data_IF_698334406788
#
_entry.id   IF_698334406788
#
_cell.length_a   1.000
_cell.length_b   1.000
_cell.length_c   1.000
_cell.angle_alpha   90.00
_cell.angle_beta   90.00
_cell.angle_gamma   90.00
#
_symmetry.space_group_name_H-M   'P 1'
#
loop_
_entity.id
_entity.type
_entity.pdbx_description
1 polymer ?
#
# COMPACT_ATOMS: atom_id res chain seq x y z
N UNK A 1 6.98 10.86 -6.28
CA UNK A 1 6.13 11.01 -4.97
C UNK A 1 5.46 9.89 -5.28
N UNK A 2 5.84 8.20 -3.76
CA UNK A 2 4.67 7.33 -3.60
C UNK A 2 3.67 7.86 -2.74
N UNK A 3 2.74 7.12 -2.88
CA UNK A 3 1.01 7.21 -1.71
C UNK A 3 -0.03 8.50 -2.15
N UNK A 4 0.55 9.04 -3.51
CA UNK A 4 -0.15 9.93 -3.53
C UNK A 4 -0.86 10.17 -5.29
N UNK A 5 -1.98 10.87 -5.63
CA UNK A 5 -3.08 10.62 -6.55
C UNK A 5 -3.47 11.57 -7.00
N UNK A 6 -3.53 11.52 -8.15
CA UNK A 6 -4.00 12.84 -9.08
C UNK A 6 -5.33 13.56 -7.77
N UNK A 7 -5.55 14.28 -7.83
CA UNK A 7 -7.38 14.51 -7.16
C UNK A 7 -7.56 15.76 -8.71
N UNK A 8 -7.14 16.62 -8.96
CA UNK A 8 -7.81 17.77 -9.98
C UNK A 8 -6.64 17.91 -11.28
N UNK A 9 -7.17 18.04 -12.41
CA UNK A 9 -6.70 18.74 -13.69
C UNK A 9 -7.58 19.88 -13.98
N UNK A 10 -6.93 20.74 -14.37
CA UNK A 10 -7.13 22.43 -14.88
C UNK A 10 -5.81 22.54 -15.86
N UNK A 11 -6.27 23.89 -16.21
CA UNK A 11 -5.57 24.47 -17.69
C UNK A 11 -5.88 23.66 -19.21
N UNK A 12 -4.60 23.90 -19.62
CA UNK A 12 -4.82 23.88 -21.64
C UNK A 12 -3.22 23.35 -21.95
N UNK A 13 -3.04 22.58 -22.86
CA UNK A 13 -2.07 21.85 -23.42
C UNK A 13 -0.76 22.88 -23.24
N UNK A 14 0.16 22.93 -22.42
CA UNK A 14 1.46 23.89 -22.33
C UNK A 14 1.36 23.97 -20.84
N UNK A 15 0.25 24.86 -20.22
CA UNK A 15 -0.02 24.96 -18.75
C UNK A 15 -0.76 24.17 -17.96
N UNK A 16 -0.78 23.13 -17.59
CA UNK A 16 -1.57 22.62 -16.56
C UNK A 16 -1.30 22.46 -15.18
N UNK A 17 -2.35 22.94 -14.18
CA UNK A 17 -2.70 22.96 -12.93
C UNK A 17 -2.91 21.56 -12.65
N UNK A 18 -1.70 20.93 -11.99
CA UNK A 18 -2.24 19.63 -11.08
C UNK A 18 -2.32 19.63 -9.66
N UNK A 19 -3.60 19.31 -9.13
CA UNK A 19 -3.54 19.18 -7.36
C UNK A 19 -3.78 17.71 -7.02
N UNK A 20 -2.47 17.61 -6.43
CA UNK A 20 -2.23 15.99 -6.02
C UNK A 20 -2.57 16.16 -4.42
N UNK A 21 -2.86 14.69 -4.03
CA UNK A 21 -3.26 14.28 -2.90
C UNK A 21 -2.64 12.96 -2.47
N UNK A 22 -1.33 13.36 -1.17
CA UNK A 22 -0.59 12.47 -0.61
C UNK A 22 -0.83 11.81 0.61
N UNK A 23 -1.67 10.71 0.49
CA UNK A 23 -2.31 9.68 2.09
C UNK A 23 -1.23 9.84 2.74
N UNK A 24 -1.52 10.07 3.93
CA UNK A 24 -0.47 9.95 5.45
C UNK A 24 0.06 8.08 5.11
N UNK A 25 0.90 8.06 5.38
CA UNK A 25 1.83 6.76 5.64
C UNK A 25 1.72 6.44 6.96
N UNK A 26 1.23 7.65 8.10
CA UNK A 26 1.29 7.32 9.18
C UNK A 26 2.65 7.00 10.09
N UNK A 27 3.91 7.15 9.45
CA UNK A 27 5.00 7.25 9.46
C UNK A 27 5.63 8.01 8.62
N UNK A 28 6.68 8.80 9.23
CA UNK A 28 7.73 9.75 9.24
C UNK A 28 9.14 9.39 8.09
N UNK A 29 8.99 9.29 6.78
CA UNK A 29 9.81 8.56 5.69
C UNK A 29 11.54 9.20 6.11
N UNK A 30 11.55 10.41 6.49
CA UNK A 30 12.93 10.60 6.99
C UNK A 30 13.62 10.00 7.95
N UNK A 31 12.39 9.21 9.14
CA UNK A 31 12.82 8.41 10.08
C UNK A 31 13.09 7.18 9.98
N UNK A 32 12.43 6.84 9.02
CA UNK A 32 11.96 5.20 9.19
C UNK A 32 13.15 4.35 8.26
N UNK A 33 13.85 3.31 8.70
CA UNK A 33 14.76 2.78 8.21
C UNK A 33 14.21 1.11 7.63
N UNK A 34 13.41 1.26 7.82
CA UNK A 34 12.48 -0.04 6.57
C UNK A 34 12.92 -1.15 7.53
N UNK A 35 13.25 -1.37 8.84
CA UNK A 35 13.73 -2.52 9.57
C UNK A 35 12.89 -3.92 9.89
N UNK A 36 11.25 -3.13 10.01
CA UNK A 36 10.46 -4.01 9.94
C UNK A 36 9.90 -4.58 11.21
N UNK A 37 10.67 -4.41 12.58
CA UNK A 37 10.02 -4.88 13.44
C UNK A 37 9.26 -3.99 14.16
N UNK A 38 8.05 -2.86 13.86
CA UNK A 38 6.90 -2.74 14.08
C UNK A 38 5.89 -4.66 13.38
N UNK A 39 6.70 -4.62 12.48
CA UNK A 39 5.41 -5.30 11.48
C UNK A 39 5.44 -6.66 12.70
N UNK A 40 6.20 -7.37 13.09
CA UNK A 40 6.41 -8.45 13.86
C UNK A 40 5.60 -8.33 14.82
N UNK A 41 5.46 -6.89 16.27
CA UNK A 41 4.62 -7.18 17.35
C UNK A 41 3.40 -6.21 17.21
N UNK A 42 3.19 -6.11 15.73
CA UNK A 42 1.55 -5.76 15.16
C UNK A 42 0.43 -7.34 15.22
N UNK A 43 -0.93 -6.94 16.16
CA UNK A 43 -1.57 -8.07 16.18
C UNK A 43 -2.92 -8.27 15.63
N UNK A 44 -2.60 -7.04 14.64
CA UNK A 44 -3.49 -7.24 13.38
C UNK A 44 -3.11 -7.38 12.14
N UNK A 45 -3.55 -8.47 11.21
CA UNK A 45 -3.69 -9.15 10.16
C UNK A 45 -4.81 -8.57 9.41
N UNK A 46 -4.56 -8.56 8.13
CA UNK A 46 -5.35 -8.35 7.23
C UNK A 46 -4.77 -9.05 5.78
N UNK A 47 -5.60 -9.45 4.96
CA UNK A 47 -5.21 -10.24 3.35
C UNK A 47 -4.01 -9.06 2.57
N UNK A 48 -3.28 -9.87 2.49
CA UNK A 48 -2.26 -9.29 1.39
C UNK A 48 -2.45 -9.15 0.41
N UNK A 49 -2.81 -7.91 0.13
CA UNK A 49 -2.78 -7.23 -1.73
C UNK A 49 -1.82 -7.95 -2.77
N UNK A 50 -0.35 -7.58 -2.03
CA UNK A 50 0.56 -7.50 -3.12
C UNK A 50 0.85 -9.38 -3.39
N UNK A 51 0.38 -9.85 -2.46
CA UNK A 51 0.39 -10.90 -2.39
C UNK A 51 -1.07 -12.08 -2.93
N UNK A 52 -1.87 -11.27 -3.89
CA UNK A 52 -3.42 -11.72 -4.27
C UNK A 52 -3.81 -11.91 -2.77
N UNK A 53 -3.86 -11.68 -1.97
CA UNK A 53 -4.22 -12.32 -0.59
C UNK A 53 -4.26 -14.09 -0.12
N UNK A 54 -3.20 -14.35 -0.88
CA UNK A 54 -2.61 -16.06 -0.67
C UNK A 54 -1.81 -15.47 0.76
N UNK A 55 -1.46 -14.94 1.07
CA UNK A 55 -0.57 -14.86 2.90
C UNK A 55 -1.95 -13.52 3.47
N UNK A 56 -1.29 -13.73 4.53
CA UNK A 56 -1.89 -12.45 5.75
C UNK A 56 -0.36 -11.39 5.93
N UNK A 57 -1.38 -10.14 5.78
CA UNK A 57 0.27 -8.98 6.16
C UNK A 57 -0.38 -8.04 7.36
N UNK A 58 0.65 -7.42 7.92
CA UNK A 58 0.41 -6.67 8.93
C UNK A 58 -0.62 -5.18 8.73
N UNK A 59 -1.00 -4.77 9.78
CA UNK A 59 -1.37 -3.62 9.50
C UNK A 59 -0.42 -2.47 9.31
N UNK A 60 0.82 -2.51 9.97
CA UNK A 60 1.94 -1.79 9.70
C UNK A 60 2.71 -2.69 9.41
N UNK A 61 3.12 -2.38 7.45
CA UNK A 61 4.16 -3.04 6.82
C UNK A 61 4.64 -2.57 5.31
N UNK A 62 5.65 -3.38 5.22
CA UNK A 62 6.38 -2.93 3.96
C UNK A 62 5.48 -3.46 2.45
N UNK A 63 5.38 -2.84 1.58
CA UNK A 63 4.59 -3.12 0.17
C UNK A 63 5.16 -4.64 -0.40
N UNK A 64 6.42 -4.48 -0.27
CA UNK A 64 7.08 -5.62 -1.10
C UNK A 64 8.72 -5.28 -0.27
N UNK A 65 9.15 -6.68 -0.02
CA UNK A 65 10.61 -6.44 0.33
C UNK A 65 11.74 -5.51 -0.31
N UNK A 66 11.45 -4.71 -1.53
CA UNK A 66 12.38 -4.39 -2.35
C UNK A 66 11.37 -2.82 -2.62
N UNK A 67 10.74 -2.75 -2.03
CA UNK A 67 10.05 -1.63 -2.06
C UNK A 67 10.93 -0.46 -2.36
N UNK A 68 10.93 0.88 -3.01
CA UNK A 68 11.04 2.05 -3.17
C UNK A 68 10.08 3.30 -2.88
N UNK A 69 10.06 3.99 -1.92
CA UNK A 69 11.62 4.18 -1.07
C UNK A 69 11.05 2.60 0.63
N UNK A 70 12.10 2.24 0.84
CA UNK A 70 11.66 1.15 1.67
C UNK A 70 11.18 1.74 2.96
N UNK A 71 9.94 2.08 3.23
CA UNK A 71 9.73 3.11 4.03
C UNK A 71 8.11 1.85 4.38
N UNK A 72 8.19 1.91 5.68
CA UNK A 72 6.60 1.46 6.13
C UNK A 72 5.47 1.99 5.83
N UNK A 73 4.44 1.21 6.05
CA UNK A 73 3.02 2.48 5.91
C UNK A 73 1.86 1.34 7.06
N UNK A 74 1.01 2.51 7.38
CA UNK A 74 -0.04 1.93 8.61
C UNK A 74 -1.41 1.37 7.51
N UNK A 75 -1.73 0.86 7.04
CA UNK A 75 -2.72 0.41 6.71
C UNK A 75 -4.33 0.59 7.48
N UNK A 76 -5.38 1.20 6.65
CA UNK A 76 -6.81 1.78 6.95
C UNK A 76 -7.11 0.76 8.23
N UNK A 77 -6.70 -0.69 8.01
CA UNK A 77 -7.14 -2.01 8.82
C UNK A 77 -6.92 -1.94 9.91
N UNK A 78 -5.50 -0.55 10.65
CA UNK A 78 -5.06 -0.41 11.78
C UNK A 78 -6.11 -0.22 12.77
N UNK A 79 -5.94 -0.80 14.27
CA UNK A 79 -6.91 -1.05 15.43
C UNK A 79 -7.06 0.55 16.19
N UNK A 80 -5.70 1.46 16.06
CA UNK A 80 -5.27 2.63 16.34
C UNK A 80 -6.09 3.72 15.41
N UNK A 81 -6.01 3.44 14.10
CA UNK A 81 -6.84 4.34 13.44
C UNK A 81 -8.41 4.48 13.30
N UNK A 82 -8.83 2.78 13.33
CA UNK A 82 -10.20 3.15 13.90
C UNK A 82 -10.99 3.10 15.54
N UNK A 83 -10.36 3.18 16.30
CA UNK A 83 -11.02 2.88 17.42
C UNK A 83 -9.59 2.95 18.16
N UNK A 84 -8.61 4.09 18.21
CA UNK A 84 -7.34 4.68 19.30
C UNK A 84 -7.32 3.59 20.16
N UNK A 85 -7.32 2.27 19.90
CA UNK A 85 -6.98 0.85 21.19
C UNK A 85 -5.56 0.27 20.93
N UNK A 86 -4.71 0.68 20.23
CA UNK A 86 -3.59 -0.04 19.85
C UNK A 86 -2.11 0.72 19.69
N UNK A 87 -1.30 1.00 20.28
CA UNK A 87 0.18 1.58 19.97
C UNK A 87 1.23 0.66 19.95
N UNK A 88 1.35 -0.66 19.89
CA UNK A 88 2.54 -1.74 20.37
C UNK A 88 3.69 -0.99 19.25
N UNK A 89 3.07 -0.75 18.00
CA UNK A 89 4.41 -0.61 17.07
C UNK A 89 5.18 0.68 17.04
N UNK A 90 4.00 1.78 17.87
CA UNK A 90 5.05 2.73 18.26
C UNK A 90 5.98 2.66 18.85
N UNK A 91 5.64 2.16 20.67
CA UNK A 91 6.54 1.78 21.22
C UNK A 91 7.76 0.82 20.99
N UNK A 92 7.44 0.20 20.06
CA UNK A 92 8.79 -0.71 19.57
C UNK A 92 9.23 -0.02 19.00
N UNK A 93 9.18 1.32 18.08
CA UNK A 93 9.75 1.85 16.57
C UNK A 93 11.15 2.44 17.45
N UNK A 94 11.99 2.12 17.74
CA UNK A 94 13.61 2.62 18.38
C UNK A 94 14.02 3.94 17.20
N UNK A 95 13.42 4.37 15.89
CA UNK A 95 13.89 5.54 15.29
C UNK A 95 12.38 6.42 15.50
N UNK A 96 11.52 6.33 16.66
CA UNK A 96 10.54 6.88 16.28
C UNK A 96 9.79 7.72 15.48
N UNK A 97 9.54 6.73 14.21
CA UNK A 97 9.14 7.56 13.09
C UNK A 97 8.17 6.74 13.18
N UNK A 98 6.85 6.37 13.78
CA UNK A 98 4.83 5.89 13.83
C UNK A 98 4.58 7.60 14.50
N UNK A 99 3.97 8.30 13.41
CA UNK A 99 2.57 9.05 13.79
C UNK A 99 1.84 8.98 13.18
N UNK A 100 0.54 8.77 13.98
CA UNK A 100 -0.84 8.45 13.71
C UNK A 100 -1.38 9.58 13.54
N UNK A 101 -1.03 10.89 13.60
CA UNK A 101 -1.84 12.38 13.64
C UNK A 101 -1.37 13.23 12.42
N UNK A 102 -0.32 12.07 11.19
CA UNK A 102 -0.35 12.90 10.23
C UNK A 102 -2.05 12.62 9.51
N UNK A 103 -2.11 13.55 8.45
CA UNK A 103 -2.71 14.37 7.82
C UNK A 103 -2.46 14.21 6.22
N UNK A 104 -4.02 13.83 5.37
CA UNK A 104 -3.47 13.72 3.82
C UNK A 104 -2.78 15.17 3.24
N UNK A 105 -1.79 15.21 2.79
CA UNK A 105 -1.20 16.91 1.98
C UNK A 105 -1.31 16.56 1.30
N UNK A 106 -1.95 18.05 0.39
CA UNK A 106 -2.48 18.67 -0.67
C UNK A 106 -1.14 19.15 -1.39
N UNK A 107 -0.93 19.38 -2.39
CA UNK A 107 0.67 19.37 -3.37
C UNK A 107 -0.23 20.19 -4.88
N UNK A 108 -0.18 21.65 -5.30
CA UNK A 108 -0.11 21.93 -6.69
C UNK A 108 0.80 21.85 -7.33
N UNK A 109 1.20 21.14 -8.38
CA UNK A 109 2.06 21.48 -9.49
C UNK A 109 1.73 21.70 -10.91
N UNK A 110 2.84 22.72 -11.61
CA UNK A 110 2.26 23.16 -12.93
C UNK A 110 3.34 22.49 -13.79
N UNK A 111 2.75 22.05 -14.93
CA UNK A 111 3.42 21.30 -15.69
C UNK A 111 2.87 21.32 -17.18
N UNK A 112 3.84 20.86 -18.17
CA UNK A 112 3.64 21.81 -19.35
C UNK A 112 2.83 20.10 -20.70
N UNK A 113 3.12 18.97 -19.52
CA UNK A 113 2.55 17.80 -20.25
C UNK A 113 2.38 16.65 -19.31
N UNK A 114 1.04 16.08 -19.63
CA UNK A 114 0.84 14.62 -18.36
C UNK A 114 1.07 13.44 -19.26
N UNK A 115 1.28 12.65 -18.80
CA UNK A 115 1.80 11.27 -19.45
C UNK A 115 0.87 10.55 -18.66
N UNK A 116 -0.38 9.62 -19.17
CA UNK A 116 -0.55 8.33 -18.44
C UNK A 116 0.14 7.41 -18.84
N UNK A 117 0.18 6.58 -17.40
CA UNK A 117 0.81 5.22 -17.37
C UNK A 117 0.47 4.15 -16.01
N UNK A 118 -1.04 4.12 -15.68
CA UNK A 118 -1.62 3.85 -14.66
C UNK A 118 -1.85 2.11 -14.76
N UNK A 119 -1.44 1.21 -15.92
CA UNK A 119 -0.81 -0.01 -15.93
C UNK A 119 -2.35 -0.40 -16.50
N UNK A 120 -2.58 -1.91 -15.65
CA UNK A 120 -3.39 -2.79 -15.47
C UNK A 120 -4.20 -3.20 -14.76
N UNK A 121 -5.19 -3.51 -14.30
CA UNK A 121 -5.83 -4.39 -13.95
C UNK A 121 -6.02 -6.20 -14.26
N UNK A 122 -5.43 -7.09 -13.40
CA UNK A 122 -5.65 -8.80 -13.86
C UNK A 122 -7.30 -8.80 -13.88
N UNK A 123 -7.95 -9.86 -14.80
CA UNK A 123 -9.10 -10.31 -15.04
C UNK A 123 -9.17 -10.96 -13.41
N UNK A 124 -10.52 -10.78 -12.64
CA UNK A 124 -10.70 -11.45 -11.82
C UNK A 124 -11.83 -12.98 -12.20
N UNK A 125 -11.27 -14.28 -12.26
CA UNK A 125 -12.27 -15.06 -12.75
C UNK A 125 -13.23 -15.73 -12.40
N UNK A 126 -13.42 -14.89 -10.99
CA UNK A 126 -14.50 -15.67 -9.74
C UNK A 126 -16.01 -14.99 -10.21
N UNK A 127 -16.30 -14.33 -11.22
CA UNK A 127 -17.29 -13.70 -11.97
C UNK A 127 -17.22 -15.29 -12.84
N UNK A 128 -16.78 -15.91 -12.81
CA UNK A 128 -17.78 -17.45 -13.82
C UNK A 128 -17.47 -18.47 -12.96
N UNK A 129 -18.40 -19.21 -12.01
CA UNK A 129 -18.64 -20.34 -11.42
C UNK A 129 -17.75 -21.48 -12.24
N UNK A 130 -18.14 -21.56 -13.52
CA UNK A 130 -17.80 -22.67 -14.13
C UNK A 130 -15.93 -23.31 -13.89
N UNK A 131 -15.51 -21.80 -13.63
CA UNK A 131 -14.12 -22.16 -13.46
C UNK A 131 -13.81 -22.34 -11.97
N UNK A 132 -14.48 -22.36 -11.07
CA UNK A 132 -14.17 -22.73 -9.52
C UNK A 132 -13.22 -22.07 -9.32
N UNK A 133 -12.46 -20.72 -9.86
CA UNK A 133 -11.63 -20.23 -8.89
C UNK A 133 -11.81 -19.36 -7.96
N UNK A 134 -11.26 -19.72 -6.39
CA UNK A 134 -11.54 -19.83 -5.26
C UNK A 134 -12.62 -20.89 -4.55
N UNK A 135 -13.13 -21.44 -4.94
CA UNK A 135 -13.54 -22.65 -4.62
C UNK A 135 -12.90 -24.11 -4.57
N UNK A 136 -11.86 -24.24 -5.43
CA UNK A 136 -11.33 -25.34 -5.53
C UNK A 136 -9.78 -25.01 -5.29
N UNK A 137 -9.46 -25.11 -4.13
CA UNK A 137 -8.00 -24.70 -4.14
C UNK A 137 -6.92 -25.08 -5.01
N UNK A 138 -6.43 -25.30 -5.98
CA UNK A 138 -5.82 -25.81 -7.01
C UNK A 138 -6.07 -25.69 -8.51
N UNK A 139 -7.35 -23.80 -8.35
CA UNK A 139 -7.27 -23.44 -9.68
C UNK A 139 -6.73 -21.85 -9.12
N UNK A 140 -5.70 -21.44 -10.06
CA UNK A 140 -4.65 -20.23 -9.39
C UNK A 140 -4.87 -19.38 -10.65
N UNK A 141 -4.81 -17.99 -10.23
CA UNK A 141 -4.32 -17.44 -12.22
C UNK A 141 -3.38 -17.40 -12.31
N UNK A 142 -2.86 -16.57 -13.48
CA UNK A 142 -1.72 -16.95 -14.01
C UNK A 142 -0.56 -15.54 -12.72
N UNK A 143 -1.46 -14.41 -12.48
CA UNK A 143 -1.05 -13.55 -10.82
C UNK A 143 -0.74 -14.30 -9.76
N UNK A 144 -1.61 -15.12 -9.45
CA UNK A 144 -1.40 -15.92 -8.19
C UNK A 144 -0.20 -16.80 -8.02
N UNK A 145 -0.19 -17.57 -9.97
CA UNK A 145 0.96 -18.44 -9.83
C UNK A 145 2.29 -17.77 -9.57
N UNK A 146 2.72 -16.45 -10.43
CA UNK A 146 3.91 -15.44 -10.07
C UNK A 146 3.98 -15.07 -8.81
N UNK A 147 3.17 -14.93 -7.98
CA UNK A 147 3.28 -14.36 -6.44
C UNK A 147 3.98 -16.42 -6.04
N UNK A 148 3.28 -17.43 -6.20
CA UNK A 148 3.43 -18.50 -5.52
C UNK A 148 5.47 -18.63 -5.63
N UNK A 149 5.66 -18.75 -7.26
CA UNK A 149 7.04 -18.89 -7.50
C UNK A 149 8.10 -17.64 -7.53
N UNK A 150 7.42 -16.64 -7.01
CA UNK A 150 8.36 -15.53 -6.65
C UNK A 150 9.27 -16.17 -5.34
N UNK A 151 10.35 -15.65 -5.16
CA UNK A 151 11.59 -15.91 -3.93
C UNK A 151 11.38 -15.47 -2.69
N UNK A 152 10.57 -14.18 -2.76
CA UNK A 152 9.73 -12.74 -2.26
C UNK A 152 8.57 -13.06 -2.45
N UNK A 153 7.78 -14.23 -3.09
CA UNK A 153 6.46 -14.54 -2.45
C UNK A 153 5.53 -14.75 -1.16
N UNK A 154 4.47 -15.17 -0.82
CA UNK A 154 4.13 -15.15 0.36
C UNK A 154 4.76 -16.32 1.15
#
# INVERSE_FOLDING_TARGET
MTFTEVEKVEGEKGDFQVSLKTRPRYIIEEKCTGCTTCMEYCPKEYPDQFNQGISQNKAVHVYFSQAIPLVAYIDDSCLFLKEEKCDICRGVCQADAIDFNQTPKKTDINVGAIILSSGITPFDPSVKDEYGYRKMQNVVTSMDYERLLSSTGP
#
